data_IF_237051449398
#
_entry.id   IF_237051449398
#
_cell.length_a   1.000
_cell.length_b   1.000
_cell.length_c   1.000
_cell.angle_alpha   90.00
_cell.angle_beta   90.00
_cell.angle_gamma   90.00
#
_symmetry.space_group_name_H-M   'P 1'
#
loop_
_entity.id
_entity.type
_entity.pdbx_description
1 polymer ?
#
# COMPACT_ATOMS: atom_id res chain seq x y z
N UNK A 1 -9.86 -19.28 -16.34
CA UNK A 1 -10.29 -19.94 -15.24
C UNK A 1 -12.25 -19.78 -14.92
N UNK A 2 -12.69 -20.94 -14.52
CA UNK A 2 -14.23 -21.20 -14.43
C UNK A 2 -14.63 -20.51 -13.51
N UNK A 3 -15.83 -19.28 -13.25
CA UNK A 3 -16.10 -18.18 -12.15
C UNK A 3 -16.27 -19.39 -10.97
N UNK A 4 -16.81 -20.23 -11.44
CA UNK A 4 -17.85 -21.06 -10.08
C UNK A 4 -16.02 -21.75 -9.22
N UNK A 5 -14.92 -21.79 -9.59
CA UNK A 5 -13.38 -22.03 -9.02
C UNK A 5 -12.89 -20.91 -8.30
N UNK A 6 -13.48 -19.63 -8.65
CA UNK A 6 -13.28 -18.65 -8.04
C UNK A 6 -13.74 -18.36 -6.01
N UNK A 7 -15.27 -18.95 -5.67
CA UNK A 7 -15.76 -19.13 -4.87
C UNK A 7 -15.08 -19.49 -3.61
N UNK A 8 -14.62 -18.93 -2.65
CA UNK A 8 -13.86 -19.31 -1.40
C UNK A 8 -12.44 -19.01 -1.57
N UNK A 9 -11.89 -18.20 -2.55
CA UNK A 9 -10.68 -18.09 -2.59
C UNK A 9 -10.66 -16.55 -2.75
N UNK A 10 -9.15 -16.63 -1.96
CA UNK A 10 -9.16 -15.20 -1.62
C UNK A 10 -8.31 -13.98 -2.81
N UNK A 11 -8.62 -13.00 -3.37
CA UNK A 11 -8.78 -12.49 -4.37
C UNK A 11 -8.68 -10.71 -4.15
N UNK A 12 -9.03 -10.58 -3.32
CA UNK A 12 -8.51 -8.85 -2.74
C UNK A 12 -7.26 -8.61 -2.00
N UNK A 13 -6.35 -7.62 -1.62
CA UNK A 13 -5.86 -7.39 -0.81
C UNK A 13 -6.18 -7.09 0.60
N UNK A 14 -5.35 -7.36 0.80
CA UNK A 14 -5.45 -7.34 2.70
C UNK A 14 -4.10 -6.61 3.44
N UNK A 15 -4.57 -5.44 4.32
CA UNK A 15 -4.21 -4.30 4.59
C UNK A 15 -4.11 -4.41 5.72
N UNK A 16 -2.78 -4.26 6.81
CA UNK A 16 -3.11 -4.30 7.76
C UNK A 16 -3.13 -2.92 8.60
N UNK A 17 -2.73 -2.97 9.94
CA UNK A 17 -3.01 -1.59 10.63
C UNK A 17 -1.97 -0.27 10.37
N UNK A 18 -2.30 1.18 10.22
CA UNK A 18 -1.77 1.98 10.25
C UNK A 18 -1.03 2.65 8.75
N UNK A 19 -1.73 1.59 7.48
CA UNK A 19 -1.61 1.89 5.74
C UNK A 19 -2.01 2.95 5.72
N UNK A 20 -1.13 3.40 4.98
CA UNK A 20 -1.81 4.93 3.79
C UNK A 20 -1.79 4.95 2.88
N UNK A 21 -2.66 4.48 2.56
CA UNK A 21 -3.09 4.69 0.91
C UNK A 21 -3.74 5.80 0.31
N UNK A 22 -2.39 6.67 -0.73
CA UNK A 22 -2.47 7.18 -1.65
C UNK A 22 -3.85 7.61 -2.35
N UNK A 23 -4.53 9.01 -2.57
CA UNK A 23 -5.36 8.72 -3.59
C UNK A 23 -5.14 7.66 -5.40
N UNK A 24 -6.15 7.43 -5.67
CA UNK A 24 -6.13 6.51 -6.85
C UNK A 24 -5.13 5.49 -7.14
N UNK A 25 -4.30 5.42 -5.41
CA UNK A 25 -3.84 3.91 -5.85
C UNK A 25 -4.39 2.88 -6.11
N UNK A 26 -4.06 1.40 -6.87
CA UNK A 26 -4.55 0.35 -7.25
C UNK A 26 -4.21 -0.62 -6.85
N UNK A 27 -4.31 -1.15 -5.77
CA UNK A 27 -4.13 -2.46 -5.06
C UNK A 27 -4.72 -3.74 -5.63
N UNK A 28 -3.87 -4.77 -6.29
CA UNK A 28 -4.58 -5.48 -6.99
C UNK A 28 -4.19 -7.22 -7.02
N UNK A 29 -4.92 -8.19 -6.86
CA UNK A 29 -5.03 -9.47 -6.45
C UNK A 29 -4.61 -9.92 -4.99
N UNK A 30 -4.33 -10.91 -4.52
CA UNK A 30 -4.35 -11.24 -3.03
C UNK A 30 -2.80 -10.87 -2.75
N UNK A 31 -2.75 -9.30 -1.88
CA UNK A 31 -1.90 -8.84 -2.00
C UNK A 31 -1.87 -8.17 -0.55
N UNK A 32 -0.71 -8.45 0.42
CA UNK A 32 -0.89 -8.35 1.53
C UNK A 32 0.54 -7.02 2.05
N UNK A 33 -0.26 -6.24 2.20
CA UNK A 33 0.21 -4.38 2.63
C UNK A 33 0.30 -5.08 4.40
N UNK A 34 1.66 -4.69 4.91
CA UNK A 34 2.11 -5.28 6.10
C UNK A 34 1.90 -3.46 6.89
N UNK A 35 1.73 -3.55 8.28
CA UNK A 35 1.85 -3.12 8.91
C UNK A 35 2.36 -1.36 8.56
N UNK A 36 1.95 0.11 8.80
CA UNK A 36 2.94 1.38 9.01
C UNK A 36 3.16 1.33 6.98
N UNK A 37 2.75 0.67 6.60
CA UNK A 37 3.29 0.83 4.66
C UNK A 37 2.54 2.23 4.43
N UNK A 38 3.30 2.80 3.23
CA UNK A 38 2.74 3.51 2.62
C UNK A 38 2.67 3.42 0.53
N UNK A 39 1.69 3.70 0.43
CA UNK A 39 0.89 3.60 -1.05
C UNK A 39 0.69 5.00 -1.50
N UNK A 40 1.94 4.64 -2.55
CA UNK A 40 2.36 6.37 -3.56
C UNK A 40 0.36 6.60 -4.00
N UNK A 41 -0.05 8.24 -4.17
CA UNK A 41 -0.94 8.10 -5.00
C UNK A 41 -0.65 7.78 -6.81
N UNK A 42 -1.71 6.81 -7.13
CA UNK A 42 -1.73 6.62 -8.35
C UNK A 42 -0.81 5.40 -8.94
N UNK A 43 -0.19 4.97 -7.36
CA UNK A 43 0.54 3.31 -7.44
C UNK A 43 -0.14 2.54 -7.87
N UNK A 44 0.34 1.47 -9.06
CA UNK A 44 -0.15 0.12 -9.10
C UNK A 44 0.86 -0.71 -8.17
N UNK A 45 -0.03 -1.55 -7.14
CA UNK A 45 0.60 -2.51 -6.53
C UNK A 45 0.27 -3.94 -6.88
N UNK A 46 1.02 -4.74 -7.32
CA UNK A 46 0.77 -6.17 -7.97
C UNK A 46 1.63 -7.41 -6.90
N UNK A 47 2.60 -6.66 -5.54
CA UNK A 47 3.55 -7.72 -5.03
C UNK A 47 3.14 -7.17 -3.19
N UNK A 48 3.40 -7.66 -2.66
CA UNK A 48 3.20 -7.60 -1.23
C UNK A 48 4.01 -7.04 -0.49
N UNK A 49 3.73 -6.09 0.26
CA UNK A 49 4.69 -4.86 0.80
C UNK A 49 4.86 -4.77 1.99
N UNK A 50 6.32 -4.76 2.10
CA UNK A 50 7.03 -5.17 3.64
C UNK A 50 6.50 -4.37 4.80
N UNK A 51 6.63 -3.80 6.27
CA UNK A 51 6.13 -3.55 6.89
C UNK A 51 7.12 -2.09 6.75
N UNK A 52 6.17 -0.93 6.72
CA UNK A 52 6.72 0.25 6.68
C UNK A 52 7.64 0.67 5.62
N UNK A 53 7.23 -0.29 4.53
CA UNK A 53 7.47 -0.21 3.02
C UNK A 53 6.95 1.10 2.63
N UNK A 54 7.47 1.91 1.43
CA UNK A 54 6.76 2.71 0.39
C UNK A 54 6.34 2.39 -1.12
N UNK A 55 5.43 2.21 -1.19
CA UNK A 55 5.24 1.89 -3.02
C UNK A 55 5.22 2.90 -4.08
N UNK A 56 6.15 2.88 -4.63
CA UNK A 56 5.45 3.93 -5.79
C UNK A 56 5.67 3.81 -7.02
N UNK A 57 4.96 4.43 -8.07
CA UNK A 57 4.90 4.06 -9.51
C UNK A 57 4.37 3.06 -9.80
N UNK A 58 4.35 2.56 -11.34
CA UNK A 58 3.00 2.06 -12.22
C UNK A 58 3.91 1.57 -12.82
N UNK A 59 5.16 -0.53 -12.67
CA UNK A 59 4.47 -1.01 -11.66
C UNK A 59 5.38 -0.28 -10.43
N UNK A 60 4.71 -0.54 -9.06
CA UNK A 60 4.61 -0.16 -7.95
C UNK A 60 6.45 -0.77 -7.63
N UNK A 61 7.03 0.13 -6.98
CA UNK A 61 8.24 -0.32 -6.66
C UNK A 61 8.46 0.09 -4.96
N UNK A 62 9.14 -1.08 -3.94
CA UNK A 62 9.36 -0.42 -3.14
C UNK A 62 10.80 0.86 -3.21
N UNK A 63 10.28 2.05 -2.80
CA UNK A 63 11.53 2.96 -2.60
C UNK A 63 12.16 2.65 -1.39
N UNK A 64 13.63 2.43 -1.16
CA UNK A 64 13.89 2.57 0.08
C UNK A 64 14.65 4.06 0.51
N UNK A 65 13.51 4.57 1.00
CA UNK A 65 13.93 5.83 2.12
C UNK A 65 15.53 5.54 2.39
N UNK A 66 16.39 6.30 2.01
CA UNK A 66 17.51 6.56 2.36
C UNK A 66 17.36 7.12 3.61
N UNK A 67 18.21 6.45 5.01
CA UNK A 67 17.54 6.61 6.31
C UNK A 67 17.78 7.97 6.81
N UNK A 68 16.52 9.01 6.49
CA UNK A 68 16.22 10.27 6.71
C UNK A 68 15.24 9.72 7.15
N UNK A 69 15.71 10.02 8.89
CA UNK A 69 14.31 10.31 10.06
C UNK A 69 12.82 9.96 9.63
N UNK A 70 12.50 8.57 9.74
CA UNK A 70 11.01 8.71 9.91
C UNK A 70 10.53 9.73 10.98
N UNK A 71 9.73 10.91 10.07
CA UNK A 71 9.73 11.53 10.72
C UNK A 71 7.78 11.07 11.30
N UNK A 72 7.50 11.28 12.59
CA UNK A 72 6.27 10.54 13.54
C UNK A 72 5.25 11.59 12.85
N UNK A 73 5.67 12.49 12.50
CA UNK A 73 4.76 13.47 11.45
C UNK A 73 4.33 13.57 10.49
N UNK A 74 3.87 12.24 9.71
CA UNK A 74 3.61 11.99 8.59
C UNK A 74 1.96 12.33 8.88
N UNK A 75 1.54 13.60 8.62
CA UNK A 75 0.22 14.31 8.51
C UNK A 75 -0.25 14.02 7.77
N UNK A 76 -1.06 13.03 6.94
CA UNK A 76 -2.16 12.79 5.61
C UNK A 76 -2.54 13.83 5.43
N UNK A 77 -2.90 14.75 4.26
CA UNK A 77 -3.62 15.28 3.64
C UNK A 77 -5.07 15.81 4.57
N UNK A 78 -4.90 17.35 4.85
CA UNK A 78 -5.79 17.80 5.52
C UNK A 78 -5.65 17.79 7.51
N UNK A 79 -5.03 16.92 7.36
CA UNK A 79 -4.65 16.37 9.60
C UNK A 79 -3.61 17.69 9.93
N UNK A 80 -3.37 18.72 9.35
CA UNK A 80 -2.08 19.18 9.55
C UNK A 80 -3.08 20.25 10.55
N UNK A 81 -2.82 20.40 11.48
CA UNK A 81 -3.52 21.58 12.75
C UNK A 81 -3.35 22.98 11.97
N UNK A 82 -3.82 24.28 11.52
CA UNK A 82 -3.48 25.10 11.08
C UNK A 82 -2.74 26.18 11.88
#
# INVERSE_FOLDING_TARGET
>A
IKSSEQVGIKRHPTLEDDVIVGSGAQILGPVLVKSCSRIGSNAVVTKDVPKGGVMVGVPAKNIKLAKEKLDPSFAPYAVTKK
#
